data_IF_043618109276
#
_entry.id   IF_043618109276
#
_cell.length_a   1.000
_cell.length_b   1.000
_cell.length_c   1.000
_cell.angle_alpha   90.00
_cell.angle_beta   90.00
_cell.angle_gamma   90.00
#
_symmetry.space_group_name_H-M   'P 1'
#
loop_
_entity.id
_entity.type
_entity.pdbx_description
1 polymer ?
#
# COMPACT_ATOMS: atom_id res chain seq x y z
N UNK A 1 17.41 29.22 -15.32
CA UNK A 1 17.98 28.28 -14.26
C UNK A 1 17.15 28.20 -13.18
N UNK A 2 17.42 26.33 -12.85
CA UNK A 2 16.71 26.19 -11.71
C UNK A 2 17.40 26.55 -10.09
N UNK A 3 16.62 27.27 -9.39
CA UNK A 3 17.37 27.41 -8.06
C UNK A 3 18.25 26.24 -7.61
N UNK A 4 20.04 25.80 -6.63
CA UNK A 4 20.72 25.11 -6.96
C UNK A 4 19.90 24.21 -5.22
N UNK A 5 18.78 25.16 -5.08
CA UNK A 5 17.80 24.85 -3.32
C UNK A 5 17.01 23.49 -3.67
N UNK A 6 16.89 23.63 -4.96
CA UNK A 6 15.53 21.98 -5.23
C UNK A 6 16.71 21.04 -5.40
N UNK A 7 17.80 21.15 -5.91
CA UNK A 7 18.73 19.37 -6.08
C UNK A 7 18.89 19.14 -4.66
N UNK A 8 19.06 19.99 -3.46
CA UNK A 8 19.63 19.36 -2.40
C UNK A 8 18.41 18.71 -1.50
N UNK A 9 17.13 18.76 -1.95
CA UNK A 9 16.15 17.95 -1.73
C UNK A 9 15.87 16.35 -1.67
N UNK A 10 16.52 16.19 -3.25
CA UNK A 10 16.92 14.50 -3.26
C UNK A 10 18.36 13.91 -2.43
N UNK A 11 19.28 14.24 -1.98
CA UNK A 11 20.47 14.01 -2.16
C UNK A 11 20.59 13.76 -0.35
N UNK A 12 20.10 13.12 0.20
CA UNK A 12 20.25 12.41 1.70
C UNK A 12 20.38 10.87 1.88
N UNK A 13 21.65 10.28 1.41
CA UNK A 13 22.02 9.37 1.82
C UNK A 13 21.74 8.84 2.93
N UNK A 14 21.50 7.31 3.61
CA UNK A 14 21.11 7.04 4.87
C UNK A 14 22.44 5.83 4.61
N UNK A 15 23.42 6.21 5.67
CA UNK A 15 24.27 4.81 5.28
C UNK A 15 23.93 3.18 6.01
N UNK A 16 23.88 2.41 4.82
CA UNK A 16 22.76 1.26 5.65
C UNK A 16 24.29 0.40 5.57
N UNK A 17 24.56 -0.28 6.65
CA UNK A 17 25.02 -1.59 7.18
C UNK A 17 24.74 -2.63 6.43
N UNK A 18 26.10 -3.51 5.83
CA UNK A 18 26.32 -4.59 5.55
C UNK A 18 26.52 -6.14 6.12
N UNK A 19 25.69 -6.89 6.63
CA UNK A 19 25.76 -8.11 6.96
C UNK A 19 25.59 -9.00 6.01
N UNK A 20 27.25 -9.50 6.22
CA UNK A 20 27.27 -10.69 5.08
C UNK A 20 26.67 -12.22 5.67
N UNK A 21 26.27 -12.75 5.08
CA UNK A 21 25.93 -14.16 5.84
C UNK A 21 26.38 -14.99 4.56
N UNK A 22 27.37 -16.30 5.20
CA UNK A 22 27.64 -17.79 4.91
C UNK A 22 26.79 -18.61 4.03
N UNK A 23 26.84 -19.23 3.44
CA UNK A 23 26.29 -20.19 2.99
C UNK A 23 27.00 -21.66 3.31
N UNK A 24 25.65 -22.40 4.12
CA UNK A 24 26.10 -23.81 4.12
C UNK A 24 24.98 -24.58 4.00
N UNK A 25 25.59 -25.44 3.01
CA UNK A 25 24.41 -26.45 2.81
C UNK A 25 24.09 -27.66 3.78
N UNK A 26 22.98 -28.38 3.52
CA UNK A 26 22.63 -29.60 3.97
C UNK A 26 21.16 -30.26 3.86
N UNK A 27 21.05 -31.19 3.51
CA UNK A 27 20.05 -32.58 3.76
C UNK A 27 18.86 -32.18 3.34
N UNK A 28 17.87 -32.52 2.52
CA UNK A 28 16.56 -32.66 2.45
C UNK A 28 15.90 -33.96 2.73
N UNK A 29 15.00 -33.26 3.58
CA UNK A 29 14.16 -34.06 4.81
C UNK A 29 12.90 -33.66 4.43
N UNK A 30 12.16 -34.62 2.83
CA UNK A 30 10.82 -34.13 3.34
C UNK A 30 10.03 -34.52 5.00
N UNK A 31 9.68 -33.69 5.24
CA UNK A 31 8.95 -33.77 6.47
C UNK A 31 7.36 -33.32 6.30
N UNK A 32 6.61 -34.17 6.11
CA UNK A 32 5.28 -33.75 6.15
C UNK A 32 4.68 -33.73 7.51
N UNK A 33 4.81 -32.06 7.96
CA UNK A 33 3.69 -31.70 8.75
C UNK A 33 2.50 -31.17 8.22
N UNK A 34 1.87 -32.14 8.90
CA UNK A 34 0.42 -32.37 9.18
C UNK A 34 0.01 -30.91 9.75
N UNK A 35 -0.09 -29.86 9.00
CA UNK A 35 -0.91 -28.08 9.89
C UNK A 35 -1.42 -29.21 10.85
N UNK A 36 -1.41 -28.75 12.19
CA UNK A 36 -2.63 -28.96 13.26
C UNK A 36 -3.65 -28.34 12.59
N UNK A 37 -5.42 -29.15 12.71
CA UNK A 37 -6.54 -28.18 12.74
C UNK A 37 -6.59 -27.37 13.13
N UNK A 38 -5.90 -25.98 13.19
CA UNK A 38 -6.05 -24.94 14.36
C UNK A 38 -8.23 -24.74 14.36
N UNK A 39 -7.79 -24.39 15.96
CA UNK A 39 -9.45 -24.28 16.94
C UNK A 39 -10.79 -23.87 15.89
N UNK A 40 -10.55 -24.18 14.92
CA UNK A 40 -11.71 -23.52 13.49
C UNK A 40 -12.14 -22.25 14.00
N UNK A 41 -11.24 -21.15 14.15
CA UNK A 41 -11.27 -19.72 14.29
C UNK A 41 -11.04 -19.26 12.99
N UNK A 42 -12.17 -18.37 12.30
CA UNK A 42 -12.06 -17.38 11.31
C UNK A 42 -11.03 -15.96 11.83
N UNK A 43 -10.49 -15.73 10.67
CA UNK A 43 -9.32 -14.87 10.39
C UNK A 43 -10.49 -13.76 9.03
N UNK A 44 -10.90 -12.44 9.47
CA UNK A 44 -10.81 -11.82 8.38
C UNK A 44 -9.90 -10.55 8.09
N UNK A 45 -9.53 -10.45 6.96
CA UNK A 45 -8.29 -9.62 6.25
C UNK A 45 -8.51 -8.78 5.32
N UNK A 46 -8.06 -7.62 5.51
CA UNK A 46 -8.31 -7.19 4.06
C UNK A 46 -6.85 -5.47 3.69
N UNK A 47 -7.09 -5.94 1.95
CA UNK A 47 -6.30 -4.74 2.02
C UNK A 47 -6.85 -3.88 1.31
N UNK A 48 -5.96 -2.24 1.59
CA UNK A 48 -6.86 -1.30 1.17
C UNK A 48 -6.08 -0.08 0.82
N UNK A 49 -5.68 0.15 0.10
CA UNK A 49 -5.24 1.47 -0.91
C UNK A 49 -5.82 2.42 -0.40
N UNK A 50 -5.21 3.23 0.05
CA UNK A 50 -6.28 4.71 1.12
C UNK A 50 -5.99 6.02 -0.51
N UNK A 51 -5.74 5.83 -1.41
CA UNK A 51 -5.28 6.99 -2.05
C UNK A 51 -4.66 8.17 -1.44
N UNK A 52 -3.60 8.18 -1.82
CA UNK A 52 -2.83 9.66 -1.71
C UNK A 52 -3.61 11.10 -1.82
N UNK A 53 -4.61 10.90 -2.59
CA UNK A 53 -5.01 12.20 -3.34
C UNK A 53 -4.95 12.44 -4.67
N UNK A 54 -4.13 12.22 -5.39
CA UNK A 54 -3.41 12.90 -6.37
C UNK A 54 -2.63 11.63 -7.50
N UNK A 55 -2.23 11.82 -8.52
CA UNK A 55 -1.31 11.00 -9.61
C UNK A 55 0.04 11.85 -9.73
N UNK A 56 0.72 11.43 -10.03
CA UNK A 56 2.22 12.26 -10.03
C UNK A 56 2.47 12.27 -11.70
N UNK A 57 1.54 12.16 -12.56
CA UNK A 57 1.78 12.18 -13.86
C UNK A 57 2.37 13.29 -14.25
N UNK A 58 1.58 14.51 -14.59
CA UNK A 58 2.21 15.89 -14.13
C UNK A 58 3.49 16.21 -13.52
N UNK A 59 3.72 15.89 -12.24
CA UNK A 59 4.99 15.96 -12.51
C UNK A 59 6.32 15.64 -13.23
N UNK A 60 5.82 14.68 -13.92
CA UNK A 60 7.12 13.67 -14.52
C UNK A 60 7.00 14.52 -15.59
N UNK A 61 5.57 14.38 -16.29
CA UNK A 61 5.66 15.29 -17.69
C UNK A 61 6.05 16.53 -17.43
N UNK A 62 6.19 17.22 -17.04
CA UNK A 62 6.40 18.97 -16.77
C UNK A 62 7.79 19.21 -17.46
N UNK A 63 7.87 20.04 -18.66
CA UNK A 63 8.69 20.46 -19.55
C UNK A 63 9.40 22.07 -18.86
N UNK A 64 8.34 23.22 -18.28
CA UNK A 64 8.81 24.42 -18.17
C UNK A 64 8.95 24.37 -16.57
N UNK A 65 9.51 24.69 -15.97
CA UNK A 65 8.98 25.09 -13.95
C UNK A 65 7.61 25.57 -14.00
N UNK A 66 7.31 26.65 -14.69
CA UNK A 66 5.73 26.56 -14.58
C UNK A 66 4.91 25.64 -14.46
N UNK A 67 4.90 24.87 -15.62
CA UNK A 67 4.32 23.54 -15.38
C UNK A 67 4.50 22.48 -14.37
N UNK A 68 5.86 22.31 -13.57
CA UNK A 68 6.14 21.69 -12.45
C UNK A 68 5.60 21.85 -11.78
N UNK A 69 5.51 23.34 -11.19
CA UNK A 69 4.70 24.45 -10.22
C UNK A 69 3.39 23.86 -10.12
N UNK A 70 2.56 23.97 -11.24
CA UNK A 70 1.26 23.97 -11.07
C UNK A 70 0.88 22.58 -11.53
N UNK A 71 1.69 21.44 -10.98
CA UNK A 71 1.42 20.22 -11.09
C UNK A 71 1.02 20.07 -9.89
N UNK A 72 2.23 20.52 -9.08
CA UNK A 72 2.40 20.69 -7.48
C UNK A 72 1.41 21.36 -6.77
N UNK A 73 0.72 22.52 -7.13
CA UNK A 73 -0.11 23.11 -6.74
C UNK A 73 -1.72 22.28 -7.07
N UNK A 74 -1.72 21.76 -8.38
CA UNK A 74 -2.80 20.52 -8.65
C UNK A 74 -2.89 19.52 -7.71
N UNK A 75 -1.65 18.48 -7.46
CA UNK A 75 -1.79 17.44 -6.68
C UNK A 75 -2.11 17.77 -5.29
N UNK A 76 -1.51 19.07 -4.42
CA UNK A 76 -2.06 19.86 -3.14
C UNK A 76 -3.48 19.83 -3.12
N UNK A 77 -4.47 20.90 -3.62
CA UNK A 77 -5.37 21.16 -4.34
C UNK A 77 -6.26 20.02 -4.64
N UNK A 78 -6.08 18.79 -5.22
CA UNK A 78 -6.77 17.40 -5.74
C UNK A 78 -6.88 16.85 -4.32
N UNK A 79 -5.53 16.66 -3.86
CA UNK A 79 -6.22 15.97 -2.67
C UNK A 79 -6.89 16.60 -1.21
N UNK A 80 -6.77 18.07 -1.44
CA UNK A 80 -7.75 18.65 -0.43
C UNK A 80 -9.24 18.23 -1.46
N UNK A 81 -9.15 18.50 -2.74
CA UNK A 81 -10.69 18.57 -2.91
C UNK A 81 -11.59 16.76 -2.70
N UNK A 82 -10.39 16.31 -2.80
CA UNK A 82 -11.16 14.28 -2.50
C UNK A 82 -11.24 14.34 -0.95
N UNK A 83 -11.44 15.13 -0.01
CA UNK A 83 -11.80 15.23 1.40
C UNK A 83 -10.98 14.10 2.13
N UNK A 84 -10.37 14.39 2.33
CA UNK A 84 -9.55 12.96 2.96
C UNK A 84 -10.32 12.32 4.02
N UNK A 85 -10.75 13.46 5.27
CA UNK A 85 -11.29 12.76 6.64
C UNK A 85 -12.66 12.26 5.83
N UNK A 86 -13.76 12.72 5.12
CA UNK A 86 -14.78 12.11 4.55
C UNK A 86 -14.65 10.52 4.09
N UNK A 87 -13.42 10.91 2.96
CA UNK A 87 -12.98 9.24 2.49
C UNK A 87 -12.49 8.56 3.77
N UNK A 88 -12.01 8.36 4.66
CA UNK A 88 -11.16 8.16 5.39
C UNK A 88 -12.39 7.38 6.34
N UNK A 89 -13.46 8.43 6.82
CA UNK A 89 -14.53 7.82 7.69
C UNK A 89 -15.12 6.71 6.56
N UNK A 90 -15.37 6.90 5.06
CA UNK A 90 -16.05 5.46 4.98
C UNK A 90 -15.08 4.28 4.83
N UNK A 91 -14.05 4.27 4.80
CA UNK A 91 -13.42 3.40 4.63
C UNK A 91 -13.41 2.71 6.24
N UNK A 92 -13.07 3.48 7.13
CA UNK A 92 -13.33 3.09 8.51
C UNK A 92 -14.86 2.14 8.65
N UNK A 93 -15.81 2.96 7.80
CA UNK A 93 -16.94 2.09 8.21
C UNK A 93 -16.83 0.56 7.88
N UNK A 94 -16.42 0.89 6.21
CA UNK A 94 -16.10 -0.62 5.66
C UNK A 94 -15.81 -1.76 6.41
N UNK A 95 -14.32 -1.06 7.36
CA UNK A 95 -13.81 -1.51 8.11
C UNK A 95 -14.36 -2.43 8.79
N UNK A 96 -15.13 -1.67 9.77
CA UNK A 96 -16.36 -1.56 11.01
C UNK A 96 -17.25 -2.74 10.78
N UNK A 97 -18.29 -2.38 9.73
CA UNK A 97 -19.26 -3.42 9.24
C UNK A 97 -19.00 -4.81 8.63
N UNK A 98 -17.93 -4.75 8.10
CA UNK A 98 -17.33 -6.19 7.83
C UNK A 98 -16.20 -7.08 9.09
N UNK A 99 -16.00 -6.15 10.35
CA UNK A 99 -15.52 -7.03 11.47
C UNK A 99 -13.94 -7.62 10.85
N UNK A 100 -13.43 -6.62 10.09
CA UNK A 100 -11.96 -6.73 9.32
C UNK A 100 -10.67 -7.04 10.53
N UNK A 101 -10.63 -8.03 11.05
CA UNK A 101 -9.23 -8.21 12.35
C UNK A 101 -7.96 -7.60 12.16
N UNK A 102 -7.14 -7.67 10.20
CA UNK A 102 -6.09 -7.25 9.98
C UNK A 102 -6.18 -6.45 8.86
N UNK A 103 -5.65 -5.68 8.97
CA UNK A 103 -6.06 -4.55 7.48
C UNK A 103 -4.39 -4.43 6.67
N UNK A 104 -3.65 -4.94 5.95
CA UNK A 104 -3.06 -4.07 5.36
C UNK A 104 -3.15 -3.06 4.37
N UNK A 105 -2.23 -1.77 4.64
CA UNK A 105 -2.93 -0.34 3.95
C UNK A 105 -1.47 0.03 3.05
N UNK A 106 -2.10 0.60 2.08
CA UNK A 106 -0.90 1.12 1.08
C UNK A 106 -1.87 2.64 0.96
N UNK A 107 -0.69 3.60 0.60
CA UNK A 107 -0.95 4.89 0.52
C UNK A 107 -1.54 5.35 2.08
N UNK A 108 -0.70 5.35 2.78
CA UNK A 108 -1.17 5.60 4.23
C UNK A 108 -0.23 7.11 4.11
N UNK A 109 -1.06 8.16 3.45
CA UNK A 109 0.08 9.43 3.30
C UNK A 109 0.10 10.05 4.59
N UNK A 110 1.04 10.98 4.30
CA UNK A 110 1.24 12.39 5.57
C UNK A 110 1.34 13.42 4.56
N UNK A 111 0.56 14.10 4.50
CA UNK A 111 0.61 15.58 3.51
C UNK A 111 1.15 16.77 4.68
N UNK A 112 2.06 17.81 4.41
CA UNK A 112 2.74 18.67 5.33
C UNK A 112 2.87 19.91 4.63
N UNK A 113 2.59 21.03 4.89
CA UNK A 113 3.12 22.45 4.39
C UNK A 113 4.59 22.98 5.70
N UNK A 114 5.24 23.49 4.41
CA UNK A 114 6.67 24.46 5.26
C UNK A 114 6.57 25.78 4.41
N UNK A 115 7.20 26.86 4.80
CA UNK A 115 7.72 28.09 4.52
C UNK A 115 8.16 27.73 3.14
N UNK A 116 7.89 28.69 2.52
CA UNK A 116 8.07 28.56 0.74
C UNK A 116 9.39 28.76 0.30
N UNK A 117 10.12 27.59 -0.15
CA UNK A 117 11.52 27.98 -0.71
C UNK A 117 11.59 28.78 -1.98
N UNK A 118 10.61 29.08 -2.75
CA UNK A 118 10.41 30.12 -4.00
C UNK A 118 10.65 31.60 -3.33
N UNK A 119 10.58 31.62 -2.00
CA UNK A 119 10.70 33.56 -1.63
C UNK A 119 11.89 33.24 -0.47
N UNK A 120 12.25 31.73 -0.32
CA UNK A 120 13.24 32.00 1.55
C UNK A 120 14.16 30.58 1.17
N UNK A 121 14.77 30.32 2.34
CA UNK A 121 15.58 29.11 2.11
C UNK A 121 14.84 27.52 2.29
N UNK A 122 15.07 26.79 1.78
CA UNK A 122 14.43 25.79 1.76
C UNK A 122 14.53 25.12 2.80
N UNK A 123 13.75 25.10 3.73
CA UNK A 123 13.44 24.70 5.25
C UNK A 123 12.22 23.01 5.51
N UNK A 124 12.43 22.27 6.02
CA UNK A 124 11.53 21.19 6.34
C UNK A 124 10.43 21.57 6.20
N UNK A 125 9.42 21.06 5.01
CA UNK A 125 7.65 21.26 5.61
C UNK A 125 6.86 20.42 6.72
N UNK A 126 7.02 20.48 8.33
CA UNK A 126 6.76 19.78 8.99
C UNK A 126 5.21 20.23 9.63
N UNK A 127 4.42 21.25 9.08
CA UNK A 127 2.54 21.43 9.58
C UNK A 127 2.11 20.67 9.05
N UNK A 128 1.78 19.61 9.73
CA UNK A 128 0.97 17.85 9.14
C UNK A 128 -0.69 18.62 8.91
N UNK A 129 -0.92 18.62 7.59
CA UNK A 129 -2.08 19.10 7.38
C UNK A 129 -2.91 17.61 7.25
N UNK A 130 -2.70 16.63 7.27
CA UNK A 130 -3.49 15.27 6.94
C UNK A 130 -2.45 13.65 7.34
N UNK A 131 -2.81 13.22 8.29
CA UNK A 131 -1.88 12.07 8.61
C UNK A 131 -3.47 10.63 8.19
N UNK A 132 -2.92 10.59 6.89
CA UNK A 132 -4.18 9.16 6.75
C UNK A 132 -4.40 7.75 7.98
N UNK A 133 -3.53 7.32 8.23
CA UNK A 133 -3.49 6.44 9.07
C UNK A 133 -4.05 7.03 10.57
N UNK A 134 -3.56 8.14 10.90
CA UNK A 134 -3.52 8.75 12.38
C UNK A 134 -5.66 8.70 11.93
N UNK A 135 -5.75 9.10 11.26
CA UNK A 135 -7.42 9.32 10.66
C UNK A 135 -8.06 8.33 10.68
N UNK A 136 -7.66 7.54 10.26
CA UNK A 136 -8.29 6.20 10.11
C UNK A 136 -8.60 5.57 11.29
N UNK A 137 -7.53 5.59 12.10
CA UNK A 137 -7.46 5.10 13.16
C UNK A 137 -8.78 5.64 14.61
N UNK A 138 -8.31 7.09 14.47
CA UNK A 138 -9.54 7.40 15.02
C UNK A 138 -11.16 7.63 14.82
N UNK A 139 -10.88 7.55 13.63
CA UNK A 139 -12.70 7.23 12.96
C UNK A 139 -13.10 5.10 13.38
N UNK A 140 -12.20 4.60 13.37
CA UNK A 140 -12.15 3.17 14.04
C UNK A 140 -12.72 3.08 15.58
N UNK A 141 -11.99 4.50 15.87
CA UNK A 141 -11.95 4.45 17.66
C UNK A 141 -13.34 5.10 18.18
N UNK A 142 -13.89 6.04 17.06
CA UNK A 142 -15.08 6.89 17.27
C UNK A 142 -16.47 5.52 16.53
N UNK A 143 -16.27 4.48 16.10
CA UNK A 143 -16.80 3.54 15.79
C UNK A 143 -16.99 2.70 16.96
N UNK A 144 -15.72 2.63 17.75
CA UNK A 144 -16.18 1.85 19.04
C UNK A 144 -15.11 0.56 18.78
N UNK A 145 -14.01 1.01 17.69
CA UNK A 145 -13.32 -0.67 17.72
C UNK A 145 -11.65 0.15 18.15
N UNK A 146 -10.86 -1.03 18.59
CA UNK A 146 -9.43 -0.24 18.76
C UNK A 146 -9.00 -0.49 18.05
N UNK A 147 -7.99 -0.28 17.58
CA UNK A 147 -7.26 -0.87 16.07
C UNK A 147 -5.70 -0.10 16.12
N UNK A 148 -4.72 -0.40 16.29
CA UNK A 148 -3.34 -0.19 16.00
C UNK A 148 -2.33 -0.89 15.11
N UNK A 149 -1.91 0.63 14.93
CA UNK A 149 -0.90 0.38 13.59
C UNK A 149 0.37 -0.52 14.26
N UNK A 150 0.87 -1.84 13.73
CA UNK A 150 1.48 -2.42 14.30
C UNK A 150 2.94 -2.62 13.42
N UNK A 151 2.54 -2.33 12.21
CA UNK A 151 4.09 -2.12 11.31
C UNK A 151 3.78 -0.70 10.61
N UNK A 152 4.67 0.07 10.04
CA UNK A 152 5.03 1.30 9.49
C UNK A 152 6.03 1.16 8.41
N UNK A 153 6.23 0.95 6.91
CA UNK A 153 6.93 2.03 6.44
C UNK A 153 6.90 2.56 6.07
N UNK A 154 7.31 3.57 5.68
CA UNK A 154 7.97 5.34 4.81
C UNK A 154 8.39 4.53 3.28
N UNK A 155 7.93 4.99 2.71
CA UNK A 155 7.86 4.84 1.02
C UNK A 155 8.27 5.91 0.70
N UNK A 156 7.85 6.81 -0.38
CA UNK A 156 8.22 7.83 -0.96
C UNK A 156 8.13 9.33 -0.21
N UNK A 157 9.26 9.90 -0.03
CA UNK A 157 8.96 11.25 0.97
C UNK A 157 9.82 12.35 -0.19
N UNK A 158 8.88 12.95 -0.56
CA UNK A 158 9.09 14.34 -1.22
C UNK A 158 8.75 15.13 -1.01
N UNK A 159 9.31 16.77 -1.10
CA UNK A 159 9.01 18.48 -0.86
C UNK A 159 8.87 19.05 -1.74
N UNK A 160 8.33 19.73 -2.18
CA UNK A 160 8.17 20.42 -3.72
C UNK A 160 7.83 21.97 -2.95
N UNK A 161 8.68 22.74 -3.85
CA UNK A 161 7.88 24.43 -3.88
C UNK A 161 6.45 24.27 -4.71
N UNK A 162 5.55 25.50 -4.16
CA UNK A 162 4.16 25.33 -4.44
C UNK A 162 3.88 26.89 -4.96
N UNK A 163 3.46 27.36 -5.91
CA UNK A 163 2.82 29.03 -5.50
C UNK A 163 1.72 29.23 -4.87
N UNK A 164 1.76 28.04 -3.90
CA UNK A 164 0.77 28.63 -2.84
C UNK A 164 1.06 30.02 -1.85
N UNK A 165 2.16 29.54 -1.69
CA UNK A 165 2.74 30.41 -0.87
C UNK A 165 3.66 29.48 0.09
N UNK A 166 3.64 28.07 0.07
CA UNK A 166 4.59 27.71 1.14
C UNK A 166 4.66 26.23 0.06
N UNK A 167 5.63 25.35 0.79
CA UNK A 167 6.33 24.28 0.56
C UNK A 167 5.28 23.07 0.73
N UNK A 168 4.91 22.02 -0.23
CA UNK A 168 4.30 20.66 0.16
C UNK A 168 5.46 19.32 0.20
N UNK A 169 4.84 18.80 1.17
CA UNK A 169 5.74 17.16 1.47
C UNK A 169 4.37 16.72 1.92
N UNK A 170 5.10 15.58 1.01
CA UNK A 170 3.83 14.19 0.54
C UNK A 170 5.46 12.81 1.46
N UNK A 171 4.46 12.44 2.38
CA UNK A 171 5.24 10.90 2.66
C UNK A 171 4.28 9.89 2.55
N UNK A 172 4.82 8.92 1.82
CA UNK A 172 3.72 7.92 1.18
C UNK A 172 4.41 6.76 2.63
N UNK A 173 3.41 5.65 2.43
CA UNK A 173 3.46 4.90 3.83
C UNK A 173 2.42 3.56 3.80
N UNK A 174 3.40 2.44 3.58
CA UNK A 174 2.29 1.40 3.93
C UNK A 174 2.27 0.76 5.39
N UNK A 175 1.28 -0.22 5.80
CA UNK A 175 0.64 -0.32 7.37
C UNK A 175 0.09 -1.52 7.66
N UNK A 176 0.54 -2.07 8.54
CA UNK A 176 -0.29 -3.22 8.96
C UNK A 176 -1.12 -2.76 10.37
N UNK A 177 -2.68 -3.10 10.26
CA UNK A 177 -3.19 -2.24 11.29
C UNK A 177 -4.17 -4.03 11.74
N UNK A 178 -3.85 -3.59 12.93
CA UNK A 178 -4.73 -5.19 14.10
C UNK A 178 -5.57 -4.66 14.84
N UNK A 179 -6.67 -5.53 15.25
CA UNK A 179 -7.75 -4.80 15.45
C UNK A 179 -7.27 -5.41 17.56
N UNK A 180 -7.47 -4.78 18.06
CA UNK A 180 -6.86 -5.25 19.52
C UNK A 180 -8.22 -5.13 20.35
N UNK A 181 -9.04 -5.19 20.20
CA UNK A 181 -10.83 -5.64 20.87
C UNK A 181 -11.23 -7.06 20.16
N UNK A 182 -10.53 -7.46 20.00
CA UNK A 182 -10.40 -9.48 19.86
C UNK A 182 -10.29 -10.07 21.21
N UNK A 183 -11.48 -10.53 21.60
CA UNK A 183 -11.77 -10.13 22.91
C UNK A 183 -10.82 -12.59 23.16
N UNK A 184 -9.89 -12.35 22.84
CA UNK A 184 -9.00 -13.49 23.40
C UNK A 184 -7.41 -12.98 23.06
N UNK A 185 -7.85 -13.32 24.88
CA UNK A 185 -5.86 -12.59 25.47
C UNK A 185 -4.73 -13.48 24.89
N UNK A 186 -4.86 -14.40 23.76
CA UNK A 186 -4.08 -14.81 22.74
C UNK A 186 -3.40 -14.57 21.95
N UNK A 187 -3.87 -13.05 21.15
CA UNK A 187 -3.41 -13.05 20.28
C UNK A 187 -2.16 -12.26 20.70
N UNK A 188 -0.52 -12.54 20.15
CA UNK A 188 0.20 -11.57 20.12
C UNK A 188 0.97 -11.98 18.87
N UNK A 189 1.35 -10.53 18.63
CA UNK A 189 1.76 -9.70 17.74
C UNK A 189 3.54 -9.89 17.78
N UNK A 190 4.37 -10.33 17.07
CA UNK A 190 5.75 -10.80 16.94
C UNK A 190 6.25 -10.49 15.85
N UNK A 191 7.74 -10.37 15.69
CA UNK A 191 8.81 -10.64 14.27
C UNK A 191 8.05 -9.70 13.76
N UNK A 192 7.96 -8.49 14.03
CA UNK A 192 7.73 -7.50 13.63
C UNK A 192 9.09 -7.35 12.08
N UNK A 193 9.27 -7.20 11.10
CA UNK A 193 10.22 -7.06 10.05
C UNK A 193 9.35 -5.80 9.35
N UNK A 194 10.42 -4.82 8.36
CA UNK A 194 10.26 -3.69 7.41
C UNK A 194 11.39 -3.72 6.65
N UNK A 195 11.42 -3.80 5.29
CA UNK A 195 12.31 -3.73 4.66
C UNK A 195 11.79 -3.45 3.33
N UNK A 196 12.71 -2.41 2.66
CA UNK A 196 12.71 -1.47 1.13
C UNK A 196 13.46 -2.58 0.01
N UNK A 197 12.64 -2.85 -0.47
CA UNK A 197 13.02 -3.90 -1.73
C UNK A 197 14.71 -3.10 -2.15
N UNK A 198 15.17 -4.51 -3.15
CA UNK A 198 16.50 -3.77 -3.57
C UNK A 198 16.37 -2.94 -4.71
N UNK A 199 15.49 -3.41 -5.75
CA UNK A 199 14.73 -2.94 -7.27
C UNK A 199 13.65 -2.27 -6.47
N UNK A 200 14.40 -0.56 -6.93
CA UNK A 200 13.14 0.57 -6.59
C UNK A 200 12.86 0.84 -8.26
N UNK A 201 11.69 1.83 -8.13
CA UNK A 201 11.54 2.60 -9.34
C UNK A 201 12.30 3.73 -9.69
N UNK A 202 12.80 4.59 -10.72
CA UNK A 202 13.77 5.65 -10.46
C UNK A 202 13.32 6.27 -11.46
N UNK A 203 12.80 7.47 -11.28
CA UNK A 203 12.34 8.35 -12.70
C UNK A 203 13.43 9.47 -12.24
N UNK A 204 13.54 10.17 -13.37
CA UNK A 204 14.08 11.14 -14.04
C UNK A 204 13.75 12.28 -14.41
N UNK A 205 13.72 13.14 -13.62
CA UNK A 205 13.12 14.29 -14.32
C UNK A 205 14.38 15.54 -14.19
N UNK A 206 13.92 15.76 -16.02
CA UNK A 206 14.65 16.83 -16.64
C UNK A 206 14.84 17.73 -16.09
N UNK A 207 14.02 18.61 -15.86
CA UNK A 207 13.50 19.76 -15.67
C UNK A 207 14.72 20.06 -14.41
N UNK A 208 14.58 19.33 -13.28
CA UNK A 208 15.62 19.44 -12.30
C UNK A 208 17.34 18.85 -12.87
N UNK A 209 17.48 19.06 -13.57
CA UNK A 209 18.94 18.76 -14.08
C UNK A 209 18.84 17.37 -14.45
N UNK A 210 17.97 16.73 -14.53
CA UNK A 210 18.19 15.13 -14.74
C UNK A 210 18.20 14.89 -13.42
N UNK A 211 17.63 14.78 -12.05
CA UNK A 211 17.55 14.35 -11.03
C UNK A 211 16.90 13.12 -11.29
N UNK A 212 17.54 12.37 -10.03
CA UNK A 212 17.03 10.79 -10.07
C UNK A 212 16.00 10.81 -8.63
N UNK A 213 14.82 10.38 -8.79
CA UNK A 213 13.52 10.19 -7.54
C UNK A 213 13.36 8.94 -8.26
N UNK A 214 13.25 8.29 -6.73
CA UNK A 214 13.32 6.71 -6.56
C UNK A 214 11.93 6.52 -5.36
N UNK A 215 11.30 6.70 -6.20
CA UNK A 215 10.10 5.76 -5.44
C UNK A 215 10.34 4.56 -4.77
N UNK A 216 10.21 4.62 -3.60
CA UNK A 216 10.71 3.88 -2.69
C UNK A 216 9.61 2.82 -1.93
N UNK A 217 9.85 1.53 -2.57
CA UNK A 217 8.51 0.67 -2.21
C UNK A 217 9.25 -0.73 -1.48
N UNK A 218 8.31 -1.18 -0.46
CA UNK A 218 8.51 -2.33 0.45
C UNK A 218 7.57 -3.33 0.87
N UNK A 219 8.17 -3.95 1.96
CA UNK A 219 6.92 -4.61 2.66
C UNK A 219 7.34 -4.33 4.40
N UNK A 220 6.27 -4.41 4.77
CA UNK A 220 5.81 -5.36 6.41
C UNK A 220 5.63 -6.62 6.41
N UNK A 221 6.03 -6.77 7.69
CA UNK A 221 5.34 -8.12 8.09
C UNK A 221 5.33 -8.35 9.87
N UNK A 222 4.33 -8.95 10.31
CA UNK A 222 3.96 -9.27 11.39
C UNK A 222 3.75 -10.70 11.22
N UNK A 223 4.47 -11.61 12.53
CA UNK A 223 3.73 -12.97 12.88
C UNK A 223 2.39 -12.72 14.03
N UNK A 224 1.72 -12.96 13.55
CA UNK A 224 0.20 -13.13 14.74
C UNK A 224 0.26 -14.56 14.99
N UNK A 225 0.57 -14.46 16.82
CA UNK A 225 0.34 -16.17 17.76
C UNK A 225 -0.89 -16.03 18.20
N UNK A 226 -1.45 -17.01 17.92
CA UNK A 226 -2.90 -17.40 18.40
C UNK A 226 -3.18 -19.01 18.66
N UNK A 227 -3.29 -19.19 20.22
CA UNK A 227 -3.08 -20.53 20.87
C UNK A 227 -2.08 -20.70 20.14
N UNK A 228 -2.02 -21.90 19.83
CA UNK A 228 -0.86 -22.77 19.16
C UNK A 228 -0.63 -22.75 17.75
N UNK A 229 -1.19 -21.72 17.14
CA UNK A 229 -1.53 -21.44 15.72
C UNK A 229 -0.54 -19.82 15.40
N UNK A 230 0.44 -19.86 14.48
CA UNK A 230 0.99 -18.57 14.31
C UNK A 230 0.98 -18.40 12.40
N UNK A 231 0.24 -17.18 12.01
CA UNK A 231 0.28 -16.80 10.78
C UNK A 231 1.09 -15.68 10.34
N UNK A 232 1.84 -15.63 9.54
CA UNK A 232 2.48 -14.77 9.05
C UNK A 232 1.52 -13.49 7.83
N UNK A 233 1.58 -12.37 8.23
CA UNK A 233 0.86 -11.47 7.88
C UNK A 233 1.95 -10.33 6.87
N UNK A 234 1.57 -10.25 5.84
CA UNK A 234 2.65 -9.11 5.09
C UNK A 234 1.63 -8.11 3.95
N UNK A 235 2.18 -6.97 4.53
CA UNK A 235 1.39 -5.62 3.72
C UNK A 235 2.73 -5.46 2.50
N UNK A 236 2.61 -4.42 1.54
CA UNK A 236 3.00 -4.27 0.46
C UNK A 236 2.12 -3.71 -0.47
N UNK A 237 2.99 -2.74 -0.94
CA UNK A 237 2.57 -1.76 -2.31
C UNK A 237 3.77 -2.07 -3.68
N UNK A 238 3.70 -2.54 -4.78
CA UNK A 238 4.73 -3.21 -5.53
C UNK A 238 4.60 -1.59 -6.48
N UNK A 239 5.41 -1.12 -6.81
CA UNK A 239 5.72 -0.04 -8.00
C UNK A 239 5.19 -0.28 -9.05
N UNK A 240 4.23 1.06 -9.64
CA UNK A 240 3.48 0.90 -10.66
C UNK A 240 4.54 1.41 -11.66
N UNK A 241 3.88 0.96 -13.51
CA UNK A 241 4.92 1.71 -14.15
C UNK A 241 3.67 2.64 -15.51
N UNK A 242 4.06 3.37 -15.63
CA UNK A 242 2.46 4.29 -16.32
C UNK A 242 3.09 3.53 -17.87
N UNK A 243 3.68 2.94 -17.92
CA UNK A 243 3.99 2.45 -19.79
C UNK A 243 3.76 0.70 -19.16
N UNK A 244 3.09 0.23 -18.29
CA UNK A 244 2.79 -1.10 -17.90
C UNK A 244 3.80 -1.97 -18.16
N UNK A 245 5.03 -1.46 -17.77
CA UNK A 245 6.32 -2.30 -17.73
C UNK A 245 6.11 -3.11 -16.46
N UNK A 246 6.02 -4.51 -16.39
CA UNK A 246 6.22 -5.35 -15.32
C UNK A 246 7.63 -5.37 -14.57
N UNK A 247 8.63 -5.25 -15.44
CA UNK A 247 9.99 -5.52 -14.49
C UNK A 247 10.27 -5.07 -13.38
N UNK A 248 10.14 -3.67 -12.89
CA UNK A 248 10.43 -3.57 -11.77
C UNK A 248 9.71 -4.06 -10.24
N UNK A 249 8.18 -4.16 -10.73
CA UNK A 249 7.04 -4.63 -9.71
C UNK A 249 7.60 -6.43 -9.99
N UNK A 250 8.18 -6.97 -10.68
CA UNK A 250 7.98 -8.36 -11.03
C UNK A 250 9.35 -8.66 -10.20
N UNK A 251 10.59 -7.53 -10.32
CA UNK A 251 11.41 -8.14 -9.38
C UNK A 251 11.58 -7.62 -8.11
N UNK A 252 10.55 -6.86 -7.64
CA UNK A 252 10.17 -6.77 -6.34
C UNK A 252 8.96 -7.87 -5.28
N UNK A 253 8.09 -8.14 -6.62
CA UNK A 253 8.00 -9.77 -6.45
C UNK A 253 8.43 -10.93 -6.04
N UNK A 254 9.64 -10.88 -6.82
CA UNK A 254 10.60 -11.98 -6.47
C UNK A 254 11.32 -11.57 -5.14
N UNK A 255 11.55 -10.26 -5.16
CA UNK A 255 12.40 -10.26 -3.87
C UNK A 255 11.31 -10.27 -2.33
N UNK A 256 9.68 -10.07 -2.75
CA UNK A 256 9.68 -10.67 -1.45
C UNK A 256 8.98 -12.00 -1.36
N UNK A 257 8.94 -13.01 -2.62
CA UNK A 257 9.12 -13.84 -2.49
C UNK A 257 10.35 -14.66 -1.96
N UNK A 258 10.97 -14.08 -2.06
CA UNK A 258 12.82 -14.70 -1.29
C UNK A 258 12.74 -14.31 -0.07
N UNK A 259 12.20 -13.36 0.22
CA UNK A 259 11.97 -12.64 2.22
C UNK A 259 11.02 -12.79 2.49
N UNK A 260 10.16 -12.07 3.04
CA UNK A 260 8.79 -12.29 3.92
C UNK A 260 8.10 -13.40 3.58
N UNK A 261 8.09 -13.36 2.11
CA UNK A 261 7.23 -14.29 1.62
C UNK A 261 7.50 -16.16 2.04
N UNK A 262 8.99 -16.04 2.43
CA UNK A 262 9.88 -17.35 2.36
C UNK A 262 9.35 -18.15 3.72
N UNK A 263 8.47 -17.65 4.55
CA UNK A 263 7.80 -18.18 5.98
C UNK A 263 7.67 -19.66 5.37
N UNK A 264 8.09 -20.56 6.66
CA UNK A 264 7.47 -21.98 6.87
C UNK A 264 6.12 -21.99 7.82
N UNK A 265 6.02 -20.81 8.41
CA UNK A 265 4.28 -21.02 8.59
C UNK A 265 3.32 -20.31 7.61
N UNK A 266 1.96 -20.73 8.19
CA UNK A 266 0.85 -20.11 6.95
C UNK A 266 1.44 -18.39 6.76
N UNK A 267 1.13 -18.08 5.86
CA UNK A 267 1.24 -16.64 4.90
C UNK A 267 0.43 -16.22 4.46
N UNK A 268 -0.03 -14.72 4.33
CA UNK A 268 -1.05 -14.21 3.83
C UNK A 268 -0.65 -12.67 3.52
N UNK A 269 -0.05 -12.63 2.41
CA UNK A 269 0.32 -11.11 1.84
C UNK A 269 -1.23 -10.62 1.46
N UNK A 270 -1.26 -9.04 1.21
CA UNK A 270 -1.85 -8.24 1.58
C UNK A 270 -1.72 -7.35 0.74
N UNK A 271 -1.94 -6.46 -0.59
CA UNK A 271 -1.52 -5.49 -1.25
C UNK A 271 -2.22 -5.00 -2.21
N UNK A 272 -1.37 -3.70 -2.90
CA UNK A 272 -1.84 -3.24 -4.46
C UNK A 272 -0.19 -4.07 -4.75
N UNK A 273 -0.54 -4.91 -5.79
CA UNK A 273 0.58 -5.04 -6.36
C UNK A 273 0.64 -4.72 -7.89
N UNK A 274 -0.13 -4.02 -8.18
CA UNK A 274 0.19 -2.94 -9.71
C UNK A 274 0.26 -4.15 -10.70
N UNK A 275 -0.30 -5.25 -10.68
CA UNK A 275 -0.42 -6.38 -11.73
C UNK A 275 -1.56 -6.85 -11.86
N UNK A 276 -2.51 -6.60 -12.98
CA UNK A 276 -3.64 -6.97 -13.74
C UNK A 276 -3.82 -8.97 -13.14
N UNK A 277 -4.46 -9.20 -12.21
CA UNK A 277 -4.28 -10.27 -12.13
C UNK A 277 -6.00 -11.15 -13.20
N UNK A 278 -7.01 -10.06 -13.59
CA UNK A 278 -7.86 -10.63 -14.09
C UNK A 278 -7.48 -10.82 -15.87
N UNK A 279 -6.43 -10.29 -16.28
CA UNK A 279 -5.81 -10.38 -17.91
C UNK A 279 -4.66 -10.92 -18.32
N UNK A 280 -4.54 -12.33 -18.46
CA UNK A 280 -2.89 -12.73 -18.66
C UNK A 280 -2.35 -12.50 -19.88
N UNK A 281 -3.38 -11.66 -20.87
CA UNK A 281 -2.25 -10.80 -22.05
C UNK A 281 -1.64 -9.58 -21.99
N UNK A 282 -2.09 -9.02 -20.51
CA UNK A 282 -1.79 -7.46 -19.70
C UNK A 282 0.08 -7.74 -19.15
N UNK A 283 0.50 -7.08 -20.00
CA UNK A 283 2.29 -7.65 -19.35
C UNK A 283 2.40 -7.45 -18.16
N UNK A 284 1.85 -6.65 -16.86
CA UNK A 284 1.65 -6.27 -15.41
C UNK A 284 1.27 -7.68 -14.79
N UNK A 285 0.56 -8.85 -15.46
CA UNK A 285 0.28 -10.19 -15.08
C UNK A 285 0.98 -10.92 -14.58
N UNK A 286 2.40 -10.40 -15.43
CA UNK A 286 3.75 -11.16 -15.13
C UNK A 286 3.88 -11.59 -13.12
N UNK A 287 4.12 -9.94 -12.91
CA UNK A 287 3.76 -10.38 -11.10
C UNK A 287 3.05 -11.05 -10.72
N UNK A 288 1.63 -10.66 -11.03
CA UNK A 288 0.63 -12.01 -10.44
C UNK A 288 0.96 -13.56 -10.36
N UNK A 289 1.46 -13.86 -11.93
CA UNK A 289 2.06 -14.93 -12.15
C UNK A 289 3.16 -15.53 -11.23
N UNK A 290 4.31 -14.71 -11.20
CA UNK A 290 5.56 -14.88 -10.29
C UNK A 290 5.02 -15.19 -8.74
N UNK A 291 3.77 -14.17 -8.44
CA UNK A 291 3.43 -15.10 -6.75
C UNK A 291 2.71 -16.39 -6.72
N UNK A 292 1.66 -16.48 -7.69
CA UNK A 292 1.50 -18.15 -8.04
C UNK A 292 2.30 -18.71 -8.04
N UNK A 293 3.07 -18.73 -8.75
CA UNK A 293 4.42 -19.60 -8.96
C UNK A 293 5.44 -20.03 -7.25
N UNK A 294 5.01 -18.78 -6.78
CA UNK A 294 5.69 -19.24 -5.31
C UNK A 294 4.64 -19.99 -4.07
N UNK A 295 3.53 -20.65 -4.56
CA UNK A 295 2.84 -21.35 -4.07
C UNK A 295 1.98 -20.54 -3.75
N UNK A 296 1.03 -19.55 -3.96
CA UNK A 296 0.61 -18.58 -3.31
C UNK A 296 -0.99 -19.16 -4.26
N UNK A 297 -2.20 -19.18 -3.16
CA UNK A 297 -3.52 -19.14 -3.93
C UNK A 297 -4.25 -17.28 -3.75
N UNK A 298 -4.51 -16.82 -4.90
CA UNK A 298 -5.44 -15.67 -4.73
C UNK A 298 -6.92 -16.09 -4.02
N UNK A 299 -6.98 -15.07 -3.55
CA UNK A 299 -8.16 -15.65 -2.03
C UNK A 299 -9.52 -15.65 -3.25
N UNK A 300 -10.01 -14.54 -4.03
CA UNK A 300 -10.50 -13.84 -4.74
C UNK A 300 -10.88 -15.30 -5.87
N UNK A 301 -9.87 -16.12 -6.46
CA UNK A 301 -10.21 -17.17 -7.38
C UNK A 301 -10.47 -18.57 -6.63
N UNK A 302 -10.15 -18.56 -5.15
CA UNK A 302 -10.30 -20.00 -4.45
C UNK A 302 -11.63 -19.59 -3.84
N UNK A 303 -12.28 -18.31 -3.46
CA UNK A 303 -13.83 -18.38 -3.21
C UNK A 303 -14.83 -18.60 -4.19
N UNK A 304 -14.61 -17.83 -5.37
CA UNK A 304 -15.13 -17.44 -6.89
C UNK A 304 -15.46 -17.93 -8.42
N UNK A 305 -13.79 -19.21 -8.16
CA UNK A 305 -13.56 -19.30 -9.74
C UNK A 305 -12.94 -18.23 -10.23
N UNK A 306 -13.52 -18.37 -11.79
CA UNK A 306 -12.76 -17.56 -12.37
C UNK A 306 -13.94 -16.29 -12.70
N UNK A 307 -14.70 -16.15 -11.47
CA UNK A 307 -15.49 -14.52 -12.02
C UNK A 307 -14.60 -13.54 -11.37
N UNK A 308 -14.65 -12.60 -12.18
CA UNK A 308 -14.37 -11.41 -12.77
C UNK A 308 -14.65 -10.23 -11.35
N UNK A 309 -13.29 -9.92 -10.40
CA UNK A 309 -13.68 -8.78 -9.76
C UNK A 309 -12.73 -7.44 -10.47
N UNK A 310 -12.64 -6.12 -9.56
CA UNK A 310 -12.19 -4.53 -10.40
C UNK A 310 -11.96 -4.25 -8.94
N UNK A 311 -10.68 -3.97 -8.94
CA UNK A 311 -10.55 -2.65 -7.69
C UNK A 311 -9.54 -1.84 -7.65
N UNK A 312 -9.13 -1.39 -8.97
CA UNK A 312 -8.69 -0.21 -9.59
C UNK A 312 -9.29 0.22 -11.16
N UNK A 313 -9.27 1.69 -11.00
CA UNK A 313 -8.94 2.35 -10.79
C UNK A 313 -10.47 3.52 -10.77
N UNK A 314 -10.89 4.32 -10.18
CA UNK A 314 -11.56 5.35 -9.89
C UNK A 314 -11.36 6.88 -10.23
N UNK A 315 -12.14 8.09 -10.98
CA UNK A 315 -11.07 9.33 -11.61
C UNK A 315 -10.44 9.66 -10.62
N UNK A 316 -9.39 10.78 -11.08
CA UNK A 316 -8.55 11.12 -9.68
C UNK A 316 -9.61 11.87 -8.41
N UNK A 317 -10.06 12.98 -9.43
CA UNK A 317 -11.17 13.02 -8.39
C UNK A 317 -12.19 12.87 -7.60
N UNK A 318 -12.17 11.55 -7.72
CA UNK A 318 -12.85 10.62 -7.03
C UNK A 318 -14.73 11.01 -7.51
N UNK A 319 -14.89 11.53 -8.13
CA UNK A 319 -16.30 12.40 -8.32
C UNK A 319 -17.07 11.88 -9.76
N UNK A 320 -16.32 10.73 -10.35
CA UNK A 320 -17.24 10.31 -11.46
C UNK A 320 -18.45 9.34 -10.75
N UNK A 321 -19.71 9.11 -11.62
CA UNK A 321 -20.86 8.68 -11.28
C UNK A 321 -20.81 7.91 -11.07
N UNK A 322 -20.10 7.01 -12.35
CA UNK A 322 -20.46 4.97 -11.74
C UNK A 322 -19.03 4.87 -12.01
N UNK A 323 -18.59 3.87 -11.13
CA UNK A 323 -17.49 2.97 -11.21
C UNK A 323 -16.95 2.75 -12.01
N UNK A 324 -15.43 3.18 -12.02
CA UNK A 324 -14.51 3.23 -13.73
C UNK A 324 -13.05 1.96 -13.27
N UNK A 325 -13.87 1.02 -12.02
CA UNK A 325 -12.72 0.16 -11.77
C UNK A 325 -12.96 -0.35 -12.77
N UNK A 326 -11.71 -1.32 -13.45
CA UNK A 326 -11.48 -1.98 -14.34
C UNK A 326 -10.29 -3.06 -14.28
N UNK A 327 -9.92 -2.89 -13.64
CA UNK A 327 -8.23 -3.34 -13.17
C UNK A 327 -8.56 -4.19 -12.08
N UNK A 328 -7.50 -5.15 -11.47
CA UNK A 328 -7.77 -6.07 -10.17
C UNK A 328 -6.26 -5.68 -9.74
N UNK A 329 -5.66 -5.17 -9.19
CA UNK A 329 -4.37 -5.03 -8.60
C UNK A 329 -3.92 -5.32 -7.21
N UNK A 330 -5.62 -4.84 -6.24
CA UNK A 330 -5.29 -5.15 -4.98
C UNK A 330 -6.23 -6.36 -4.35
N UNK A 331 -4.79 -7.43 -4.37
CA UNK A 331 -4.39 -8.82 -4.07
C UNK A 331 -4.24 -9.20 -2.19
N UNK A 332 -5.26 -10.42 -2.20
CA UNK A 332 -5.17 -11.10 -0.41
C UNK A 332 -4.26 -12.72 -1.30
N UNK A 333 -3.24 -12.51 -1.28
CA UNK A 333 -2.75 -14.07 -1.78
C UNK A 333 -2.34 -14.84 -0.45
N UNK A 334 -2.59 -16.03 -0.18
CA UNK A 334 -2.98 -17.31 1.01
C UNK A 334 -1.85 -18.12 0.76
N UNK A 335 -0.87 -18.90 1.43
CA UNK A 335 -0.45 -20.00 1.92
C UNK A 335 -0.67 -20.79 3.23
N UNK A 336 -0.62 -21.95 3.02
CA UNK A 336 -1.14 -22.97 4.68
C UNK A 336 -2.33 -21.94 5.19
N UNK A 337 -3.66 -21.41 4.66
CA UNK A 337 -4.53 -21.28 5.23
C UNK A 337 -5.80 -21.90 4.31
N UNK A 338 -6.73 -22.28 4.82
CA UNK A 338 -8.23 -22.19 4.04
C UNK A 338 -8.77 -20.89 3.78
N UNK A 339 -9.21 -20.44 2.70
CA UNK A 339 -9.97 -19.37 1.88
C UNK A 339 -11.68 -19.81 2.19
N UNK A 340 -11.98 -19.40 3.35
CA UNK A 340 -13.54 -19.71 2.91
C UNK A 340 -14.41 -18.79 2.01
N UNK A 341 -14.14 -17.38 1.78
CA UNK A 341 -14.74 -16.21 1.42
C UNK A 341 -13.54 -15.02 0.96
N UNK A 342 -14.36 -14.53 0.20
CA UNK A 342 -13.62 -13.07 -0.75
C UNK A 342 -14.46 -12.32 -1.10
N UNK A 343 -14.26 -10.80 -0.77
CA UNK A 343 -15.16 -9.95 -1.54
C UNK A 343 -14.64 -8.52 -1.97
N UNK A 344 -14.99 -7.66 -2.70
CA UNK A 344 -14.90 -6.38 -2.29
C UNK A 344 -15.40 -5.43 -1.66
N UNK A 345 -14.83 -4.40 -1.43
CA UNK A 345 -15.89 -3.43 -0.90
C UNK A 345 -15.13 -1.95 -1.05
N UNK A 346 -16.48 -0.72 -0.88
CA UNK A 346 -16.06 0.49 -1.77
C UNK A 346 -16.33 0.77 -3.14
N UNK A 347 -16.75 -0.16 -3.66
CA UNK A 347 -16.72 -0.30 -5.25
C UNK A 347 -18.44 -0.01 -5.83
N UNK A 348 -19.44 0.21 -4.94
CA UNK A 348 -21.28 0.36 -5.33
C UNK A 348 -21.05 2.08 -4.64
N UNK A 349 -22.05 2.31 -6.14
CA UNK A 349 -22.34 3.99 -5.51
C UNK A 349 -22.67 4.13 -4.21
N UNK A 350 -23.73 3.20 -3.69
CA UNK A 350 -23.91 3.15 -2.01
C UNK A 350 -22.80 3.30 -0.78
N UNK A 351 -21.41 3.05 -1.51
CA UNK A 351 -20.11 3.26 -0.71
C UNK A 351 -19.81 4.73 -0.61
N UNK A 352 -20.49 5.48 -1.42
CA UNK A 352 -19.72 6.38 -1.58
C UNK A 352 -20.04 7.80 -0.69
N UNK A 353 -19.08 8.84 -0.31
CA UNK A 353 -18.94 9.85 0.79
C UNK A 353 -20.43 10.65 0.65
N UNK A 354 -20.91 11.13 1.80
CA UNK A 354 -21.44 12.50 1.56
C UNK A 354 -21.39 12.87 0.83
N UNK A 355 -20.29 13.81 0.42
CA UNK A 355 -20.24 14.50 -0.75
C UNK A 355 -19.94 13.55 -1.72
N UNK A 356 -20.69 12.63 -2.25
CA UNK A 356 -20.93 11.88 -3.38
C UNK A 356 -19.75 11.47 -3.90
N UNK A 357 -18.32 11.75 -3.14
CA UNK A 357 -17.02 10.62 -3.49
C UNK A 357 -16.99 9.41 -3.50
N UNK A 358 -16.15 8.94 -3.93
CA UNK A 358 -15.35 7.52 -3.44
C UNK A 358 -14.72 7.38 -2.61
N UNK A 359 -14.62 5.90 -2.05
CA UNK A 359 -13.65 6.38 -0.50
C UNK A 359 -11.94 6.25 -0.91
N UNK A 360 -12.16 5.69 -2.18
CA UNK A 360 -10.78 5.49 -2.41
C UNK A 360 -10.59 5.43 -4.12
N UNK A 361 -9.56 5.70 -5.09
CA UNK A 361 -9.52 5.55 -6.18
C UNK A 361 -9.45 3.71 -6.88
N UNK A 362 -8.95 3.11 -5.56
CA UNK A 362 -9.30 1.90 -5.05
C UNK A 362 -10.61 1.76 -4.39
N UNK A 363 -10.72 -0.47 -4.84
CA UNK A 363 -11.68 -0.93 -3.88
C UNK A 363 -11.06 -2.00 -3.38
N UNK A 364 -11.33 -2.25 -1.82
CA UNK A 364 -10.91 -2.59 -0.57
C UNK A 364 -11.08 -4.48 -1.27
N UNK A 365 -10.27 -5.17 -0.70
CA UNK A 365 -10.51 -7.04 -0.77
C UNK A 365 -10.22 -7.30 0.66
N UNK A 366 -11.61 -8.21 0.72
CA UNK A 366 -11.32 -9.03 2.02
C UNK A 366 -11.53 -10.19 2.00
N UNK A 367 -10.89 -11.03 2.82
CA UNK A 367 -10.72 -12.27 2.84
C UNK A 367 -11.01 -13.18 4.09
N UNK A 368 -12.09 -13.42 4.20
CA UNK A 368 -12.43 -15.00 5.77
C UNK A 368 -11.35 -16.42 5.39
N UNK A 369 -10.72 -16.22 6.45
CA UNK A 369 -9.23 -17.65 6.49
C UNK A 369 -9.48 -18.05 7.30
N UNK A 370 -9.47 -19.36 7.35
CA UNK A 370 -9.23 -20.18 8.69
C UNK A 370 -7.72 -21.54 8.16
#
# INVERSE_FOLDING_TARGET
MVPETLINVFRKRVPGRFVLFAALGTCWFAVNTAFADGDGRKLRVMTQNLYDGTNRTGLLEATTLAEFLAAVDFAYNNMNATKPVERLTAIANEISANKVDIVGLQEAAIWRTGPSSLTGPATPAENVQFDFLTVLLDKLRTLGHDYVAVAVLPGLDVQLPSTLGFDVRLTDRDAIIVRRDLNDRDYHVTNLQEQNYLTQKVYTVSLLNNAQVTERAGWVSIDLAYGNSKTRFVATHLNFDPLFDPTVANAQANELLGSAGQSRIPTVMLGDFNSNANNSSDPTNLTYRTIIGGNFKDAWNVAHGAAISVTCCQDENLQNAFSKLSLRYDLVFVRGLSVLDAKVVGDKPADKTPSALWPSDHAGVIATLQ
#
